data_IF_350641657507
#
_entry.id   IF_350641657507
#
_cell.length_a   1.000
_cell.length_b   1.000
_cell.length_c   1.000
_cell.angle_alpha   90.00
_cell.angle_beta   90.00
_cell.angle_gamma   90.00
#
_symmetry.space_group_name_H-M   'P 1'
#
loop_
_entity.id
_entity.type
_entity.pdbx_description
1 polymer ?
#
# COMPACT_ATOMS: atom_id res chain seq x y z
N UNK A 1 15.96 -16.22 -12.90
CA UNK A 1 14.87 -15.96 -12.10
C UNK A 1 14.27 -16.62 -11.37
N UNK A 2 13.56 -15.40 -10.36
CA UNK A 2 12.91 -16.19 -9.09
C UNK A 2 11.42 -17.03 -9.76
N UNK A 3 11.36 -18.36 -9.60
CA UNK A 3 9.99 -18.67 -9.89
C UNK A 3 8.99 -18.84 -8.51
N UNK A 4 7.86 -18.05 -8.83
CA UNK A 4 6.74 -17.91 -7.67
C UNK A 4 5.89 -19.59 -8.17
N UNK A 5 5.77 -20.29 -7.08
CA UNK A 5 4.41 -21.58 -7.87
C UNK A 5 3.34 -20.72 -7.83
N UNK A 6 2.54 -21.77 -7.98
CA UNK A 6 1.22 -21.44 -7.91
C UNK A 6 1.03 -21.90 -6.55
N UNK A 7 0.17 -21.19 -6.14
CA UNK A 7 -0.23 -20.83 -4.96
C UNK A 7 -1.63 -19.85 -4.46
N UNK A 8 -2.41 -20.02 -3.52
CA UNK A 8 -3.61 -19.32 -2.76
C UNK A 8 -2.81 -18.89 -1.52
N UNK A 9 -3.44 -17.35 -1.00
CA UNK A 9 -3.30 -16.79 0.21
C UNK A 9 -3.97 -16.83 0.86
N UNK A 10 -4.32 -17.84 1.74
CA UNK A 10 -5.59 -17.20 3.58
C UNK A 10 -4.91 -16.32 4.35
N UNK A 11 -5.54 -15.25 3.36
CA UNK A 11 -5.25 -13.74 4.57
C UNK A 11 -5.58 -13.74 6.03
N UNK A 12 -6.53 -15.02 6.13
CA UNK A 12 -6.72 -14.97 7.55
C UNK A 12 -5.52 -15.52 8.66
N UNK A 13 -5.38 -16.05 7.91
CA UNK A 13 -4.05 -17.37 8.38
C UNK A 13 -2.60 -16.08 8.56
N UNK A 14 -2.53 -14.99 8.23
CA UNK A 14 -1.35 -14.21 8.56
C UNK A 14 -1.68 -13.47 9.21
N UNK A 15 -0.16 -13.03 10.26
CA UNK A 15 -0.33 -12.43 11.30
C UNK A 15 -0.15 -10.66 10.93
N UNK A 16 -1.07 -9.81 11.90
CA UNK A 16 -0.79 -8.43 11.28
C UNK A 16 0.11 -7.87 11.98
N UNK A 17 1.03 -6.95 11.62
CA UNK A 17 1.97 -5.93 11.94
C UNK A 17 1.80 -4.50 12.40
N UNK A 18 1.55 -4.14 12.78
CA UNK A 18 0.93 -2.58 13.75
C UNK A 18 1.78 -1.40 13.30
N UNK A 19 1.77 -1.26 12.68
CA UNK A 19 2.45 0.74 12.41
C UNK A 19 1.52 1.65 12.68
N UNK A 20 2.16 2.43 13.41
CA UNK A 20 1.49 3.86 13.48
C UNK A 20 1.71 4.93 12.84
N UNK A 21 0.87 5.85 12.41
CA UNK A 21 1.34 7.09 11.83
C UNK A 21 1.33 8.16 12.12
N UNK A 22 1.29 9.45 12.00
CA UNK A 22 1.01 10.69 12.88
C UNK A 22 -0.36 10.56 13.20
N UNK A 23 -1.36 9.95 12.89
CA UNK A 23 -2.48 9.77 13.17
C UNK A 23 -2.93 8.09 12.61
N UNK A 24 -4.05 7.67 13.91
CA UNK A 24 -4.42 6.56 13.22
C UNK A 24 -3.47 5.57 13.67
N UNK A 25 -3.33 4.05 12.87
CA UNK A 25 -2.91 2.73 12.64
C UNK A 25 -2.96 2.37 11.32
N UNK A 26 -2.24 1.74 10.95
CA UNK A 26 -2.00 0.98 9.69
C UNK A 26 -1.53 -1.05 9.90
N UNK A 27 -2.34 -1.83 9.43
CA UNK A 27 -2.21 -3.28 10.28
C UNK A 27 -1.60 -3.63 8.64
N UNK A 28 -0.47 -4.70 8.68
CA UNK A 28 -0.19 -4.90 7.51
C UNK A 28 -0.03 -6.33 7.66
N UNK A 29 -0.82 -7.38 6.99
CA UNK A 29 -0.66 -9.04 6.65
C UNK A 29 0.72 -8.94 5.23
N UNK A 30 1.88 -9.38 5.39
CA UNK A 30 2.70 -9.17 4.08
C UNK A 30 3.22 -11.11 3.72
N UNK A 31 3.54 -11.05 2.53
CA UNK A 31 3.93 -12.21 1.87
C UNK A 31 4.74 -12.10 0.90
N UNK A 32 6.36 -12.50 1.65
CA UNK A 32 7.33 -12.29 0.71
C UNK A 32 7.86 -13.33 -0.25
N UNK A 33 8.26 -13.03 -1.01
CA UNK A 33 8.64 -13.40 -2.23
C UNK A 33 9.67 -13.25 -2.64
N UNK A 34 11.13 -13.62 -3.40
CA UNK A 34 12.43 -12.76 -4.17
C UNK A 34 11.89 -11.97 -5.63
N UNK A 35 11.78 -10.51 -5.17
CA UNK A 35 11.94 -9.49 -5.83
C UNK A 35 10.27 -9.11 -5.98
N UNK A 36 9.21 -9.95 -5.38
CA UNK A 36 8.32 -9.64 -5.19
C UNK A 36 7.63 -9.48 -3.61
N UNK A 37 7.15 -8.44 -3.14
CA UNK A 37 5.57 -8.38 -2.04
C UNK A 37 4.07 -7.83 -1.84
N UNK A 38 3.72 -9.12 -1.61
CA UNK A 38 2.10 -8.57 -1.61
C UNK A 38 1.68 -8.56 0.02
N UNK A 39 1.25 -7.15 0.06
CA UNK A 39 0.28 -7.08 1.01
C UNK A 39 -0.86 -6.47 1.23
N UNK A 40 -1.72 -6.94 2.29
CA UNK A 40 -2.63 -6.55 2.93
C UNK A 40 -2.71 -5.29 3.88
N UNK A 41 -2.61 -4.14 3.27
CA UNK A 41 -3.06 -3.33 4.46
C UNK A 41 -4.06 -2.81 4.95
N UNK A 42 -4.39 -1.96 6.16
CA UNK A 42 -5.68 -1.98 6.89
C UNK A 42 -5.54 -0.63 7.58
N UNK A 43 -6.25 0.72 7.18
CA UNK A 43 -5.95 2.06 7.83
C UNK A 43 -6.95 1.71 8.33
N UNK A 44 -7.13 2.38 10.15
CA UNK A 44 -8.12 3.19 10.99
C UNK A 44 -8.22 3.69 10.24
N UNK A 45 -9.54 4.69 10.48
CA UNK A 45 -10.43 5.99 10.61
C UNK A 45 -9.33 6.95 10.84
N UNK A 46 -9.49 8.25 10.20
CA UNK A 46 -8.44 9.33 10.77
C UNK A 46 -7.23 8.98 10.42
N UNK A 47 -6.34 8.22 9.36
CA UNK A 47 -5.16 7.20 9.42
C UNK A 47 -4.73 8.37 8.81
N UNK A 48 -3.19 8.46 9.06
CA UNK A 48 -2.54 9.72 8.84
C UNK A 48 -0.96 8.79 7.95
N UNK A 49 -0.02 8.55 7.16
CA UNK A 49 1.26 8.42 7.70
C UNK A 49 1.90 9.16 7.72
N UNK A 50 2.73 8.60 8.52
CA UNK A 50 4.40 9.23 9.21
C UNK A 50 5.35 9.73 8.38
N UNK A 51 5.20 9.03 7.14
CA UNK A 51 6.68 9.28 6.27
C UNK A 51 5.61 9.48 4.96
N UNK A 52 6.22 10.41 3.68
CA UNK A 52 6.62 10.21 2.85
C UNK A 52 7.24 9.42 1.72
N UNK A 53 6.23 8.50 1.01
CA UNK A 53 6.92 7.38 0.72
C UNK A 53 7.35 7.50 -0.86
N UNK A 54 8.31 7.47 -1.45
CA UNK A 54 9.42 7.61 -2.62
C UNK A 54 9.59 5.87 -3.30
N UNK A 55 8.60 5.21 -2.27
CA UNK A 55 8.67 3.91 -3.11
C UNK A 55 7.33 3.17 -4.01
N UNK A 56 8.14 2.74 -5.77
CA UNK A 56 7.32 2.17 -6.37
C UNK A 56 6.05 1.47 -6.09
N UNK A 57 5.37 1.21 -5.95
CA UNK A 57 3.93 0.06 -5.80
C UNK A 57 2.52 0.50 -6.29
N UNK A 58 1.87 -0.89 -6.75
CA UNK A 58 0.72 -0.86 -7.10
C UNK A 58 -0.50 -0.90 -5.66
N UNK A 59 -1.01 0.04 -5.92
CA UNK A 59 -2.21 0.02 -4.70
C UNK A 59 -3.74 -0.13 -5.11
N UNK A 60 -4.07 -1.36 -4.47
CA UNK A 60 -5.49 -1.49 -5.28
C UNK A 60 -6.13 -1.35 -3.92
N UNK A 61 -7.70 -0.39 -4.15
CA UNK A 61 -8.44 -0.35 -2.85
C UNK A 61 -9.48 -1.36 -2.91
N UNK A 62 -9.41 -2.15 -1.86
CA UNK A 62 -10.55 -3.25 -1.52
C UNK A 62 -11.48 -2.68 -1.25
N UNK A 63 -11.70 -1.75 0.14
CA UNK A 63 -12.74 -2.04 0.75
C UNK A 63 -12.60 -0.21 1.26
N UNK A 64 -13.30 0.53 1.18
CA UNK A 64 -13.63 2.17 1.67
C UNK A 64 -12.76 2.80 0.46
N UNK A 65 -12.20 4.18 1.12
CA UNK A 65 -11.77 4.71 0.14
C UNK A 65 -10.43 5.84 0.96
N UNK A 66 -9.70 6.35 0.22
CA UNK A 66 -8.08 7.29 0.74
C UNK A 66 -7.66 8.58 -0.13
N UNK A 67 -6.87 9.08 0.46
CA UNK A 67 -6.41 10.05 -0.59
C UNK A 67 -4.90 9.66 -0.53
N UNK A 68 -3.98 9.98 -1.58
CA UNK A 68 -2.80 10.07 -1.98
C UNK A 68 -2.60 11.55 -2.03
N UNK A 69 -2.16 12.05 -0.97
CA UNK A 69 -1.14 13.56 -1.55
C UNK A 69 -0.04 13.35 -1.96
N UNK A 70 -0.29 13.87 -3.00
CA UNK A 70 1.95 14.23 -3.44
C UNK A 70 2.54 15.41 -2.45
N UNK A 71 3.84 15.28 -2.85
CA UNK A 71 4.24 16.48 -2.01
C UNK A 71 4.52 17.72 -2.64
N UNK A 72 3.74 17.87 -4.02
CA UNK A 72 3.04 18.90 -5.28
C UNK A 72 2.43 19.57 -4.71
N UNK A 73 1.12 18.97 -3.17
CA UNK A 73 -0.01 19.51 -3.09
C UNK A 73 -1.34 18.48 -3.83
N UNK A 74 -0.59 17.90 -4.77
CA UNK A 74 -2.13 17.31 -5.52
C UNK A 74 -2.41 16.27 -4.70
N UNK A 75 -3.76 16.27 -4.40
CA UNK A 75 -4.31 14.75 -3.61
C UNK A 75 -5.37 14.14 -4.58
N UNK A 76 -5.27 13.18 -4.67
CA UNK A 76 -6.08 11.98 -5.57
C UNK A 76 -6.87 11.14 -4.89
N UNK A 77 -8.22 11.39 -4.62
CA UNK A 77 -8.61 9.99 -4.10
C UNK A 77 -8.87 9.02 -4.94
N UNK A 78 -8.88 7.77 -3.92
CA UNK A 78 -9.49 6.03 -4.71
C UNK A 78 -9.96 5.99 -3.66
N UNK A 79 -10.96 4.78 -4.37
CA UNK A 79 -12.74 4.62 -3.86
C UNK A 79 -12.45 2.88 -4.32
N UNK A 80 -12.94 2.07 -3.56
CA UNK A 80 -13.05 0.49 -3.86
C UNK A 80 -13.11 0.42 -5.56
N UNK A 81 -12.82 -0.55 -5.57
CA UNK A 81 -12.15 -0.85 -6.82
C UNK A 81 -10.98 -0.23 -7.84
N UNK A 82 -10.71 0.55 -7.27
CA UNK A 82 -9.25 1.99 -8.06
C UNK A 82 -8.02 1.09 -7.57
N UNK A 83 -7.39 1.54 -8.49
CA UNK A 83 -5.71 1.40 -8.61
C UNK A 83 -4.97 2.43 -8.97
N UNK A 84 -3.74 2.91 -8.13
CA UNK A 84 -2.88 3.81 -8.83
C UNK A 84 -1.72 2.61 -8.82
N UNK A 85 -0.57 2.99 -9.67
CA UNK A 85 0.65 2.26 -10.11
C UNK A 85 1.64 3.17 -10.20
N UNK A 86 3.07 2.73 -9.88
CA UNK A 86 4.21 4.14 -9.21
C UNK A 86 5.05 3.41 -9.43
N UNK A 87 5.99 3.91 -10.34
CA UNK A 87 7.55 3.20 -10.27
C UNK A 87 8.19 3.83 -9.08
N UNK A 88 9.65 3.36 -8.65
CA UNK A 88 10.68 3.86 -7.74
C UNK A 88 10.92 5.59 -8.18
N UNK A 89 11.10 6.62 -7.40
CA UNK A 89 11.82 7.66 -7.36
C UNK A 89 10.55 9.07 -8.20
N UNK A 90 9.41 8.47 -8.98
CA UNK A 90 8.59 9.41 -9.85
C UNK A 90 7.48 9.71 -9.12
N UNK A 91 7.41 9.49 -7.84
CA UNK A 91 6.12 10.80 -7.09
C UNK A 91 6.96 10.51 -5.38
N UNK A 92 6.69 11.53 -4.64
CA UNK A 92 6.53 11.34 -3.03
C UNK A 92 5.41 11.63 -2.59
N UNK A 93 4.63 10.81 -2.02
CA UNK A 93 3.52 10.77 -1.69
C UNK A 93 2.80 10.14 -0.39
N UNK A 94 1.76 10.50 0.36
CA UNK A 94 1.33 10.05 1.69
C UNK A 94 0.13 9.61 1.21
N UNK A 95 -0.36 8.53 2.45
CA UNK A 95 -1.87 8.22 2.49
C UNK A 95 -2.63 9.05 3.52
N UNK A 96 -3.72 9.22 3.45
CA UNK A 96 -4.72 9.72 4.28
C UNK A 96 -6.13 9.15 4.19
N UNK A 97 -6.51 8.64 4.92
CA UNK A 97 -7.97 8.01 5.39
C UNK A 97 -8.76 8.34 6.40
N UNK A 98 -9.86 8.84 5.95
CA UNK A 98 -10.76 9.67 7.01
C UNK A 98 -11.62 8.36 8.12
N UNK A 99 -12.05 7.33 6.77
CA UNK A 99 -13.26 6.59 7.82
C UNK A 99 -12.40 5.00 7.47
N UNK A 100 -11.25 4.90 7.36
CA UNK A 100 -10.11 3.88 7.38
C UNK A 100 -10.60 3.23 5.72
N UNK A 101 -9.80 2.40 5.22
CA UNK A 101 -9.80 1.71 4.33
C UNK A 101 -8.92 0.13 4.22
N UNK A 102 -9.32 -0.82 3.25
CA UNK A 102 -8.18 -1.97 3.19
C UNK A 102 -7.64 -1.75 1.55
N UNK A 103 -6.64 -1.72 1.14
CA UNK A 103 -5.74 -2.20 0.33
C UNK A 103 -4.89 -3.23 0.12
N UNK A 104 -4.55 -3.53 -1.35
CA UNK A 104 -4.16 -4.11 -2.00
C UNK A 104 -2.27 -3.76 -2.15
N UNK A 105 -1.38 -4.04 -1.52
CA UNK A 105 -0.19 -3.55 -1.73
C UNK A 105 0.80 -4.01 -2.58
N UNK A 106 1.14 -4.02 -3.62
CA UNK A 106 1.99 -4.73 -4.79
C UNK A 106 2.97 -4.31 -4.49
N UNK A 107 4.48 -4.32 -4.36
CA UNK A 107 5.58 -3.87 -4.61
C UNK A 107 7.01 -4.44 -4.88
N UNK A 108 8.31 -4.29 -5.64
CA UNK A 108 9.28 -5.18 -5.97
C UNK A 108 9.85 -4.71 -7.17
N UNK A 109 10.87 -5.50 -7.12
CA UNK A 109 12.24 -4.95 -7.90
C UNK A 109 11.72 -4.32 -9.95
N UNK A 110 10.63 -4.97 -9.53
CA UNK A 110 9.94 -4.24 -11.45
C UNK A 110 9.80 -3.31 -11.22
N UNK A 111 9.96 -2.74 -10.44
CA UNK A 111 9.25 -1.03 -10.52
C UNK A 111 10.21 -0.50 -9.83
N UNK A 112 11.75 -0.37 -9.80
CA UNK A 112 13.29 0.22 -9.90
C UNK A 112 13.15 0.86 -11.16
N UNK A 113 13.55 1.94 -10.85
CA UNK A 113 14.15 2.46 -12.20
C UNK A 113 15.24 1.76 -12.16
N UNK A 114 16.08 1.55 -13.91
CA UNK A 114 17.17 1.03 -14.17
C UNK A 114 18.42 2.34 -14.06
#
# INVERSE_FOLDING_TARGET
>A
MSNIPFQTIDWNAIGKDEYRGETGTAWWQTMQFPGLRIRKVEYSAGYLADHWCRKGHIVHCLEGDFISELLTGEKIRLKKGETYVVSDELSSHRSFSENGVKLLIIDGDFLKNL
#
